data_IF_382002030254
#
_entry.id   IF_382002030254
#
_cell.length_a   1.000
_cell.length_b   1.000
_cell.length_c   1.000
_cell.angle_alpha   90.00
_cell.angle_beta   90.00
_cell.angle_gamma   90.00
#
_symmetry.space_group_name_H-M   'P 1'
#
loop_
_entity.id
_entity.type
_entity.pdbx_description
1 polymer ?
#
# COMPACT_ATOMS: atom_id res chain seq x y z
N UNK A 1 -15.85 30.99 40.19
CA UNK A 1 -15.32 30.38 39.79
C UNK A 1 -15.83 30.19 38.12
N UNK A 2 -14.98 30.80 37.18
CA UNK A 2 -15.14 30.91 35.97
C UNK A 2 -13.80 30.89 34.99
N UNK A 3 -12.73 30.72 35.97
CA UNK A 3 -10.90 29.87 35.11
C UNK A 3 -11.01 28.97 35.20
N UNK A 4 -11.84 27.91 35.09
CA UNK A 4 -11.81 26.41 35.06
C UNK A 4 -11.88 25.77 33.49
N UNK A 5 -13.19 26.97 32.97
CA UNK A 5 -13.59 25.86 31.70
C UNK A 5 -13.05 26.57 30.41
N UNK A 6 -12.00 27.38 30.18
CA UNK A 6 -10.95 27.58 28.90
C UNK A 6 -9.89 27.40 28.93
N UNK A 7 -9.64 27.00 30.00
CA UNK A 7 -8.50 25.85 29.84
C UNK A 7 -8.47 24.35 29.30
N UNK A 8 -9.46 23.54 29.81
CA UNK A 8 -10.20 22.48 29.02
C UNK A 8 -10.29 22.60 27.71
N UNK A 9 -10.74 23.59 27.27
CA UNK A 9 -11.30 24.27 25.79
C UNK A 9 -9.82 24.21 24.78
N UNK A 10 -8.72 24.34 25.47
CA UNK A 10 -7.58 25.15 24.94
C UNK A 10 -6.41 24.16 24.50
N UNK A 11 -6.81 22.68 24.99
CA UNK A 11 -5.37 21.74 24.64
C UNK A 11 -5.84 20.11 24.02
N UNK A 12 -7.36 20.89 23.38
CA UNK A 12 -7.56 20.00 21.80
C UNK A 12 -7.04 20.67 20.61
N UNK A 13 -5.48 20.86 21.02
CA UNK A 13 -5.22 20.93 19.06
C UNK A 13 -4.75 18.76 19.22
N UNK A 14 -5.93 18.65 18.19
CA UNK A 14 -5.46 17.51 18.22
C UNK A 14 -4.11 17.18 17.57
N UNK A 15 -3.28 16.59 18.27
CA UNK A 15 -2.01 16.13 17.63
C UNK A 15 -2.08 15.61 16.55
N UNK A 16 -1.36 16.25 15.02
CA UNK A 16 -1.60 15.60 14.04
C UNK A 16 -1.31 14.66 13.85
N UNK A 17 -2.71 13.62 13.51
CA UNK A 17 -2.26 12.09 12.81
C UNK A 17 -0.53 11.81 12.49
N UNK A 18 -0.01 11.43 13.00
CA UNK A 18 1.66 11.45 12.09
C UNK A 18 1.24 9.59 11.60
N UNK A 19 2.35 9.34 10.65
CA UNK A 19 2.40 8.30 10.16
C UNK A 19 2.95 7.15 11.23
N UNK A 20 2.46 6.00 10.83
CA UNK A 20 3.02 5.14 12.14
C UNK A 20 4.65 4.83 11.92
N UNK A 21 4.93 3.81 12.99
CA UNK A 21 6.78 3.70 13.13
C UNK A 21 6.97 2.92 12.16
N UNK A 22 8.38 3.10 11.24
CA UNK A 22 8.96 2.44 10.12
C UNK A 22 8.90 1.29 10.54
N UNK A 23 8.43 0.05 9.62
CA UNK A 23 8.46 -0.98 9.84
C UNK A 23 8.54 -1.90 8.21
N UNK A 24 9.15 -3.20 8.44
CA UNK A 24 9.88 -3.63 7.38
C UNK A 24 8.50 -4.50 6.73
N UNK A 25 8.71 -5.04 5.46
CA UNK A 25 7.95 -5.75 5.17
C UNK A 25 8.36 -6.94 5.04
N UNK A 26 7.70 -8.53 5.54
CA UNK A 26 7.93 -9.35 5.96
C UNK A 26 8.11 -10.69 5.00
N UNK A 27 7.52 -10.19 4.17
CA UNK A 27 6.95 -10.80 2.44
C UNK A 27 7.22 -10.34 1.14
N UNK A 28 7.99 -10.57 0.11
CA UNK A 28 8.22 -9.83 -0.89
C UNK A 28 7.96 -10.59 -2.29
N UNK A 29 8.27 -10.38 -3.59
CA UNK A 29 8.24 -11.48 -4.75
C UNK A 29 7.80 -10.70 -5.95
N UNK A 30 8.42 -11.29 -7.06
CA UNK A 30 8.04 -10.85 -8.24
C UNK A 30 6.56 -11.76 -8.84
N UNK A 31 5.92 -11.52 -9.50
CA UNK A 31 4.78 -12.34 -9.98
C UNK A 31 4.57 -11.74 -11.76
N UNK A 32 4.28 -12.92 -12.27
CA UNK A 32 4.49 -12.68 -14.02
C UNK A 32 2.49 -12.53 -13.98
N UNK A 33 2.53 -11.39 -14.64
CA UNK A 33 1.20 -11.01 -15.01
C UNK A 33 0.57 -11.07 -15.91
N UNK A 34 1.40 -11.52 -17.40
CA UNK A 34 1.50 -11.64 -18.61
C UNK A 34 3.05 -12.42 -19.38
N UNK A 35 3.03 -12.40 -20.18
CA UNK A 35 4.24 -13.00 -20.71
C UNK A 35 5.30 -12.04 -21.24
N UNK A 36 5.26 -11.09 -20.85
CA UNK A 36 6.14 -9.64 -20.73
C UNK A 36 6.39 -9.03 -19.76
N UNK A 37 5.25 -8.90 -18.89
CA UNK A 37 5.09 -8.69 -17.50
C UNK A 37 5.59 -8.85 -15.76
N UNK A 38 6.27 -8.73 -15.22
CA UNK A 38 6.11 -9.10 -13.37
C UNK A 38 6.40 -7.82 -12.86
N UNK A 39 5.38 -7.87 -12.40
CA UNK A 39 5.51 -6.97 -10.62
C UNK A 39 6.21 -7.31 -9.77
N UNK A 40 6.64 -6.40 -9.08
CA UNK A 40 6.90 -6.33 -7.85
C UNK A 40 5.69 -6.55 -6.80
N UNK A 41 6.14 -7.06 -5.68
CA UNK A 41 5.02 -7.39 -4.71
C UNK A 41 5.67 -7.31 -3.26
N UNK A 42 5.31 -6.73 -2.19
CA UNK A 42 5.14 -7.16 -0.80
C UNK A 42 4.34 -6.98 -0.21
N UNK A 43 4.35 -7.45 1.24
CA UNK A 43 3.27 -7.47 2.72
C UNK A 43 3.95 -7.31 3.52
N UNK A 44 3.41 -5.85 4.49
CA UNK A 44 3.62 -5.57 5.85
C UNK A 44 3.21 -5.97 7.03
N UNK A 45 3.17 -5.28 8.24
CA UNK A 45 1.97 -5.18 9.00
C UNK A 45 1.66 -6.67 10.23
N UNK A 46 0.29 -7.32 10.21
CA UNK A 46 0.09 -8.27 10.41
C UNK A 46 -0.95 -9.17 9.61
N UNK A 47 -0.07 -10.08 9.40
CA UNK A 47 -0.43 -11.39 8.35
C UNK A 47 -1.77 -12.47 8.63
N UNK A 48 -2.59 -11.56 10.04
CA UNK A 48 -4.09 -11.96 10.45
C UNK A 48 -4.72 -10.74 10.06
N UNK A 49 -4.12 -9.67 9.95
CA UNK A 49 -5.30 -8.22 9.52
C UNK A 49 -6.03 -8.05 8.83
N UNK A 50 -6.37 -7.03 9.14
CA UNK A 50 -8.10 -6.71 7.87
C UNK A 50 -6.70 -6.54 6.47
N UNK A 51 -6.79 -6.82 5.14
CA UNK A 51 -6.32 -6.80 4.07
C UNK A 51 -6.46 -5.65 3.43
N UNK A 52 -5.31 -4.61 3.45
CA UNK A 52 -5.77 -3.58 2.14
C UNK A 52 -4.34 -3.22 1.43
N UNK A 53 -4.43 -2.82 -0.07
CA UNK A 53 -4.01 -3.03 -1.08
C UNK A 53 -3.33 -1.40 -1.03
N UNK A 54 -2.32 -0.59 -1.39
CA UNK A 54 -2.20 0.37 -1.47
C UNK A 54 -1.73 0.84 -2.68
N UNK A 55 -2.52 1.61 -3.71
CA UNK A 55 -1.98 1.93 -4.86
C UNK A 55 -1.00 3.24 -4.95
N UNK A 56 0.34 3.04 -5.43
CA UNK A 56 0.87 3.97 -5.84
C UNK A 56 0.31 5.17 -7.00
N UNK A 57 0.64 6.72 -6.74
CA UNK A 57 0.33 7.43 -8.02
C UNK A 57 1.32 7.81 -8.94
N UNK A 58 0.81 8.76 -9.74
CA UNK A 58 2.45 9.28 -10.96
C UNK A 58 1.19 9.05 -12.50
N UNK A 59 0.89 7.84 -13.19
CA UNK A 59 0.99 6.57 -13.28
C UNK A 59 2.92 6.43 -13.47
N UNK A 60 3.12 5.59 -13.22
CA UNK A 60 4.75 5.16 -12.73
C UNK A 60 5.74 5.74 -11.91
N UNK A 61 5.32 5.97 -10.64
CA UNK A 61 6.14 6.74 -9.63
C UNK A 61 6.41 5.44 -8.75
N UNK A 62 6.00 4.15 -9.01
CA UNK A 62 6.34 3.06 -7.57
C UNK A 62 6.20 3.04 -6.70
N UNK A 63 5.99 1.94 -5.72
CA UNK A 63 5.83 2.62 -3.91
C UNK A 63 6.97 2.61 -3.61
N UNK A 64 6.54 3.27 -2.35
CA UNK A 64 7.75 3.41 -1.56
C UNK A 64 7.36 2.56 0.45
N UNK A 65 8.78 2.45 1.11
CA UNK A 65 8.42 2.28 1.99
C UNK A 65 7.57 2.85 3.00
N UNK A 66 7.83 4.11 2.69
CA UNK A 66 6.71 5.14 3.77
C UNK A 66 5.15 4.95 3.71
N UNK A 67 4.96 4.17 2.26
CA UNK A 67 3.33 3.80 1.98
C UNK A 67 2.79 2.83 3.16
N UNK A 68 3.96 2.38 3.69
CA UNK A 68 3.40 1.22 4.26
C UNK A 68 2.92 1.97 6.14
N UNK A 69 3.27 2.77 6.48
CA UNK A 69 3.32 3.78 7.53
C UNK A 69 1.81 4.52 7.76
N UNK A 70 0.68 4.61 5.99
CA UNK A 70 -0.36 4.86 6.49
C UNK A 70 -1.45 4.07 7.13
N UNK A 71 -0.61 3.06 7.14
CA UNK A 71 -1.85 1.85 7.82
C UNK A 71 -1.25 1.57 9.08
N UNK A 72 -2.09 1.18 10.09
CA UNK A 72 -2.33 0.48 11.68
C UNK A 72 -1.19 -0.95 11.35
N UNK A 73 -0.11 -0.88 11.93
CA UNK A 73 0.74 -2.20 11.34
C UNK A 73 0.46 -3.75 12.34
N UNK A 74 -0.80 -3.11 13.50
CA UNK A 74 -1.11 -3.73 14.07
C UNK A 74 -2.26 -4.75 13.78
N UNK A 75 -3.40 -3.62 13.09
CA UNK A 75 -4.66 -4.29 12.20
C UNK A 75 -4.88 -4.22 11.04
N UNK A 76 -4.09 -4.03 10.57
CA UNK A 76 -3.57 -4.34 8.41
C UNK A 76 -2.54 -5.06 8.06
N UNK A 77 -3.37 -6.22 7.12
CA UNK A 77 -2.14 -6.91 6.22
C UNK A 77 -1.77 -6.17 5.07
N UNK A 78 -1.04 -5.40 5.10
CA UNK A 78 -0.78 -4.70 3.74
C UNK A 78 0.09 -5.11 2.89
N UNK A 79 -0.56 -4.61 1.49
CA UNK A 79 0.01 -5.19 0.44
C UNK A 79 0.26 -3.86 -0.80
N UNK A 80 1.73 -3.50 -0.79
CA UNK A 80 2.21 -2.94 -2.17
C UNK A 80 2.85 -3.89 -2.81
N UNK A 81 2.87 -2.64 -4.10
CA UNK A 81 2.89 -3.21 -5.49
C UNK A 81 3.60 -2.33 -6.40
N UNK A 82 4.13 -2.43 -7.35
CA UNK A 82 4.98 -1.68 -8.35
C UNK A 82 4.01 -1.97 -9.26
N UNK A 83 3.32 -0.98 -10.07
CA UNK A 83 2.55 -1.35 -11.54
C UNK A 83 3.60 -1.29 -12.50
N UNK A 84 2.86 -2.07 -14.31
CA UNK A 84 3.62 -2.27 -14.46
C UNK A 84 4.50 -0.92 -14.98
N UNK A 85 6.19 -1.49 -15.89
CA UNK A 85 7.30 -0.33 -16.37
C UNK A 85 7.81 0.40 -15.34
N UNK A 86 7.03 0.03 -13.79
CA UNK A 86 7.97 1.15 -12.75
C UNK A 86 8.15 0.41 -11.31
N UNK A 87 9.40 1.27 -10.62
CA UNK A 87 10.08 0.62 -9.45
C UNK A 87 10.70 -0.27 -9.84
N UNK A 88 10.14 -1.66 -8.91
CA UNK A 88 10.91 -3.16 -8.94
C UNK A 88 10.41 -3.94 -10.29
N UNK A 89 9.28 -3.51 -10.71
CA UNK A 89 8.82 -4.16 -12.03
C UNK A 89 9.90 -4.10 -13.00
N UNK A 90 9.29 -5.49 -13.98
CA UNK A 90 9.90 -5.45 -15.05
C UNK A 90 9.23 -5.64 -16.12
N UNK A 91 9.18 -5.32 -17.25
CA UNK A 91 10.84 -4.33 -17.85
C UNK A 91 10.31 -3.08 -17.24
N UNK A 92 11.41 -2.63 -17.06
CA UNK A 92 11.67 -1.00 -16.87
C UNK A 92 10.95 -0.06 -17.74
N UNK A 93 10.15 0.60 -17.88
CA UNK A 93 9.22 2.29 -18.59
C UNK A 93 9.10 1.20 -19.98
N UNK A 94 8.81 0.25 -19.65
CA UNK A 94 7.96 -0.70 -20.90
C UNK A 94 6.38 -0.21 -20.92
N UNK A 95 5.55 0.21 -22.14
CA UNK A 95 4.50 0.79 -22.58
C UNK A 95 3.37 -0.32 -23.00
N UNK A 96 3.89 -1.12 -23.56
CA UNK A 96 3.05 -2.76 -24.06
C UNK A 96 2.17 -3.23 -22.90
N UNK A 97 1.14 -3.30 -23.72
CA UNK A 97 0.61 -4.02 -22.22
C UNK A 97 0.30 -3.29 -20.99
N UNK A 98 0.27 -1.85 -20.92
CA UNK A 98 0.44 -1.19 -19.65
C UNK A 98 -0.94 -0.17 -19.56
N UNK A 99 -1.94 -0.29 -19.82
CA UNK A 99 -3.38 0.65 -19.50
C UNK A 99 -3.87 0.52 -18.28
N UNK A 100 -4.95 0.96 -18.31
CA UNK A 100 -5.47 1.14 -17.01
C UNK A 100 -6.08 -0.51 -16.77
N UNK A 101 -6.86 -1.30 -17.46
CA UNK A 101 -7.23 -2.40 -17.41
C UNK A 101 -6.52 -3.39 -16.88
N UNK A 102 -5.02 -3.25 -17.64
CA UNK A 102 -3.92 -4.34 -17.65
C UNK A 102 -3.60 -4.43 -16.03
N UNK A 103 -3.35 -2.77 -15.00
CA UNK A 103 -3.26 -2.81 -13.99
C UNK A 103 -4.49 -3.56 -13.22
N UNK A 104 -6.03 -3.32 -14.13
CA UNK A 104 -6.84 -3.73 -13.06
C UNK A 104 -6.87 -5.43 -13.27
N UNK A 105 -6.62 -5.76 -14.12
CA UNK A 105 -6.16 -7.28 -13.95
C UNK A 105 -5.08 -7.69 -13.21
N UNK A 106 -4.14 -6.57 -13.19
CA UNK A 106 -3.00 -7.03 -12.49
C UNK A 106 -3.54 -6.83 -10.90
N UNK A 107 -4.43 -6.33 -10.19
CA UNK A 107 -4.73 -6.66 -8.84
C UNK A 107 -5.24 -7.41 -8.45
N UNK A 108 -6.48 -8.28 -9.27
CA UNK A 108 -6.64 -9.30 -9.33
C UNK A 108 -5.86 -10.51 -9.46
N UNK A 109 -5.05 -10.65 -10.02
CA UNK A 109 -3.79 -11.57 -10.35
C UNK A 109 -3.03 -11.72 -8.87
N UNK A 110 -2.77 -10.25 -8.58
CA UNK A 110 -2.24 -10.31 -7.06
C UNK A 110 -3.05 -11.15 -5.98
N UNK A 111 -4.23 -9.98 -6.06
CA UNK A 111 -5.34 -10.52 -4.74
C UNK A 111 -5.71 -12.30 -5.13
N UNK A 112 -5.35 -12.88 -5.93
CA UNK A 112 -5.71 -14.39 -6.04
C UNK A 112 -4.35 -15.29 -5.89
N UNK A 113 -2.73 -14.44 -5.85
CA UNK A 113 -1.80 -14.88 -5.57
C UNK A 113 -1.80 -14.80 -3.96
N UNK A 114 -2.03 -13.69 -3.47
CA UNK A 114 -1.80 -13.82 -2.02
C UNK A 114 -2.78 -14.19 -1.23
N UNK A 115 -4.07 -14.95 -1.78
CA UNK A 115 -5.09 -15.71 -1.20
C UNK A 115 -6.06 -14.71 -0.31
N UNK A 116 -6.21 -13.68 -0.87
CA UNK A 116 -7.06 -12.80 -0.47
C UNK A 116 -8.79 -12.78 -1.16
N UNK A 117 -9.61 -12.43 -0.51
CA UNK A 117 -10.86 -12.80 -0.96
C UNK A 117 -11.51 -11.38 -0.89
N UNK A 118 -10.88 -10.54 -0.02
CA UNK A 118 -11.43 -8.86 -0.39
C UNK A 118 -10.76 -7.90 0.24
N UNK A 119 -9.87 -6.62 0.37
CA UNK A 119 -9.31 -5.86 0.68
C UNK A 119 -9.87 -4.38 0.73
N UNK A 120 -9.32 -3.19 1.54
CA UNK A 120 -9.43 -1.73 1.22
C UNK A 120 -8.81 -1.77 0.32
N UNK A 121 -9.15 -0.71 -0.87
CA UNK A 121 -8.43 -0.02 -1.59
C UNK A 121 -8.13 1.38 -1.35
#
# INVERSE_FOLDING_TARGET
MWQTISEERMNRRQSRRILYHRHEAHASGRLRVSDLHEIYWEESGNPKGIPVVALHGGPGGGSSPEMRRFFDPDRYRIFLFDQRGCGRSTPHSELRENTTWDLVADIETLRKHVGVQSWLV
#
